data_IF_595648974247
#
_entry.id   IF_595648974247
#
_cell.length_a   1.000
_cell.length_b   1.000
_cell.length_c   1.000
_cell.angle_alpha   90.00
_cell.angle_beta   90.00
_cell.angle_gamma   90.00
#
_symmetry.space_group_name_H-M   'P 1'
#
loop_
_entity.id
_entity.type
_entity.pdbx_description
1 polymer ?
#
# COMPACT_ATOMS: atom_id res chain seq x y z
N UNK A 1 34.27 -27.81 6.16
CA UNK A 1 33.66 -27.10 5.81
C UNK A 1 32.55 -26.04 6.21
N UNK A 2 32.55 -25.68 7.30
CA UNK A 2 33.20 -24.31 7.94
C UNK A 2 31.87 -23.44 6.97
N UNK A 3 30.82 -23.31 7.87
CA UNK A 3 30.59 -22.23 8.06
C UNK A 3 30.39 -20.63 7.17
N UNK A 4 29.44 -21.26 5.95
CA UNK A 4 29.11 -19.83 5.15
C UNK A 4 28.14 -19.17 5.62
N UNK A 5 28.31 -18.27 6.63
CA UNK A 5 27.36 -17.39 6.76
C UNK A 5 26.69 -16.55 5.70
N UNK A 6 25.59 -16.90 5.25
CA UNK A 6 24.19 -15.78 5.23
C UNK A 6 23.25 -15.89 6.42
N UNK A 7 23.66 -15.16 7.32
CA UNK A 7 23.06 -13.73 8.04
C UNK A 7 22.68 -12.72 6.32
N UNK A 8 21.53 -13.52 5.21
CA UNK A 8 21.40 -12.61 4.87
C UNK A 8 20.33 -11.88 6.06
N UNK A 9 20.46 -10.83 6.39
CA UNK A 9 20.09 -9.80 7.14
C UNK A 9 18.46 -10.12 6.95
N UNK A 10 17.62 -10.73 7.98
CA UNK A 10 16.15 -10.88 7.68
C UNK A 10 15.62 -9.39 7.65
N UNK A 11 15.52 -9.25 6.43
CA UNK A 11 15.16 -8.07 6.16
C UNK A 11 14.12 -7.78 6.81
N UNK A 12 13.97 -6.89 7.47
CA UNK A 12 12.37 -6.79 8.04
C UNK A 12 11.37 -6.46 7.24
N UNK A 13 10.14 -6.55 7.00
CA UNK A 13 9.47 -6.27 5.94
C UNK A 13 8.99 -4.59 6.99
N UNK A 14 8.66 -3.79 6.03
CA UNK A 14 8.21 -2.29 6.58
C UNK A 14 6.81 -2.52 5.65
N UNK A 15 5.72 -2.12 6.76
CA UNK A 15 4.65 -2.28 6.30
C UNK A 15 4.07 -0.49 6.41
N UNK A 16 3.22 0.07 5.57
CA UNK A 16 2.97 1.10 5.29
C UNK A 16 1.62 1.17 5.66
N UNK A 17 0.40 1.58 6.35
CA UNK A 17 -0.47 1.61 6.15
C UNK A 17 -1.09 3.33 6.50
N UNK A 18 -2.04 3.60 4.93
CA UNK A 18 -2.96 4.73 5.20
C UNK A 18 -3.91 4.95 5.51
N UNK A 19 -4.14 5.51 6.76
CA UNK A 19 -5.61 5.91 7.42
C UNK A 19 -6.23 6.93 7.19
N UNK A 20 -7.87 6.56 6.68
CA UNK A 20 -8.17 8.26 7.16
C UNK A 20 -9.98 8.04 7.99
N UNK A 21 -11.02 8.27 7.72
CA UNK A 21 -11.85 7.97 8.18
C UNK A 21 -12.87 6.72 7.60
N UNK A 22 -13.09 7.08 6.10
CA UNK A 22 -13.46 6.11 5.78
C UNK A 22 -13.37 5.26 4.48
N UNK A 23 -11.98 5.14 4.49
CA UNK A 23 -11.45 4.20 2.94
C UNK A 23 -11.55 4.11 2.54
N UNK A 24 -12.39 5.58 1.54
CA UNK A 24 -12.72 5.71 0.05
C UNK A 24 -12.01 7.03 -0.93
N UNK A 25 -11.44 8.02 0.10
CA UNK A 25 -10.98 9.16 -0.39
C UNK A 25 -9.31 9.18 -0.37
N UNK A 26 -9.06 9.93 0.59
CA UNK A 26 -7.58 10.23 1.16
C UNK A 26 -6.82 8.95 1.01
N UNK A 27 -7.45 8.05 1.93
CA UNK A 27 -6.08 6.63 2.47
C UNK A 27 -6.14 5.92 0.89
N UNK A 28 -6.86 5.34 -0.13
CA UNK A 28 -7.29 4.52 -0.93
C UNK A 28 -6.14 5.18 -2.36
N UNK A 29 -6.04 6.53 -2.57
CA UNK A 29 -5.31 7.46 -2.99
C UNK A 29 -3.84 7.34 -2.79
N UNK A 30 -3.39 7.65 -1.54
CA UNK A 30 -2.23 7.29 -1.14
C UNK A 30 -1.62 5.83 -1.25
N UNK A 31 -2.39 4.86 -0.81
CA UNK A 31 -1.62 3.38 -0.86
C UNK A 31 -1.75 3.23 -2.47
N UNK A 32 -2.40 3.82 -3.80
CA UNK A 32 -2.05 3.63 -4.73
C UNK A 32 -0.86 4.24 -5.60
N UNK A 33 -0.84 5.46 -5.27
CA UNK A 33 0.46 6.32 -5.46
C UNK A 33 1.83 5.71 -4.79
N UNK A 34 1.82 5.55 -3.70
CA UNK A 34 3.06 4.63 -2.67
C UNK A 34 3.40 3.79 -3.37
N UNK A 35 2.28 2.72 -3.65
CA UNK A 35 2.44 1.47 -4.61
C UNK A 35 3.29 1.68 -5.87
N UNK A 36 2.72 2.50 -6.55
CA UNK A 36 2.81 2.78 -7.94
C UNK A 36 4.50 3.61 -8.29
N UNK A 37 5.06 4.79 -6.78
CA UNK A 37 6.40 5.00 -7.23
C UNK A 37 7.10 3.89 -6.39
N UNK A 38 6.32 3.87 -5.54
CA UNK A 38 7.67 2.43 -4.69
C UNK A 38 7.88 1.07 -5.51
N UNK A 39 7.39 0.74 -6.45
CA UNK A 39 7.75 -0.28 -7.35
C UNK A 39 8.81 0.41 -8.71
N UNK A 40 8.59 1.62 -9.46
CA UNK A 40 9.15 2.44 -9.87
C UNK A 40 10.55 2.89 -9.52
N UNK A 41 10.21 3.16 -8.05
CA UNK A 41 11.92 3.76 -7.64
C UNK A 41 12.60 2.62 -6.79
N UNK A 42 11.51 1.14 -6.35
CA UNK A 42 13.03 0.38 -6.03
C UNK A 42 13.02 -1.01 -7.22
N UNK A 43 12.78 -0.72 -8.39
CA UNK A 43 12.49 -1.48 -9.10
C UNK A 43 13.85 -2.75 -9.48
N UNK A 44 15.15 -1.59 -8.90
CA UNK A 44 16.39 -2.78 -9.36
C UNK A 44 17.16 -3.07 -7.64
N UNK A 45 16.13 -2.49 -7.15
CA UNK A 45 16.32 -2.28 -5.44
C UNK A 45 15.88 -3.38 -4.89
N UNK A 46 16.95 -4.94 -3.91
CA UNK A 46 16.09 -6.11 -3.34
C UNK A 46 15.47 -5.46 -1.64
N UNK A 47 15.21 -4.30 -1.76
CA UNK A 47 14.03 -3.54 -0.53
C UNK A 47 12.60 -4.00 -1.90
N UNK A 48 12.28 -3.85 -2.86
CA UNK A 48 10.61 -3.99 -3.77
C UNK A 48 10.25 -5.19 -2.71
N UNK A 49 10.96 -6.26 -2.48
CA UNK A 49 10.30 -7.35 -1.74
C UNK A 49 9.87 -7.27 -0.51
N UNK A 50 10.60 -6.09 0.34
CA UNK A 50 10.40 -6.21 2.04
C UNK A 50 9.16 -4.89 2.09
N UNK A 51 9.04 -4.22 0.91
CA UNK A 51 7.59 -3.18 1.07
C UNK A 51 6.42 -3.74 0.93
N UNK A 52 5.94 -3.29 2.00
CA UNK A 52 4.40 -4.04 2.00
C UNK A 52 3.28 -2.54 2.24
N UNK A 53 2.38 -2.22 1.16
CA UNK A 53 1.62 -1.01 1.48
C UNK A 53 0.04 -1.42 1.13
N UNK A 54 -1.02 -0.93 2.35
CA UNK A 54 -2.34 -1.04 2.12
C UNK A 54 -2.94 0.27 2.80
N UNK A 55 -4.12 0.37 2.64
CA UNK A 55 -4.80 1.35 3.45
C UNK A 55 -6.33 0.70 4.30
N UNK A 56 -6.57 2.23 5.25
CA UNK A 56 -7.74 1.48 5.94
C UNK A 56 -8.55 2.30 6.59
N UNK A 57 -9.71 2.28 7.18
CA UNK A 57 -10.49 3.55 7.38
C UNK A 57 -11.10 3.21 9.23
N UNK A 58 -11.27 3.96 9.81
CA UNK A 58 -11.50 3.94 11.24
C UNK A 58 -13.37 3.75 11.34
N UNK A 59 -14.05 3.94 10.05
CA UNK A 59 -15.30 3.18 9.75
C UNK A 59 -15.76 2.84 8.58
N UNK A 60 -14.27 2.38 8.00
CA UNK A 60 -15.02 1.64 6.60
C UNK A 60 -15.23 0.41 6.59
N UNK A 61 -16.26 0.29 5.64
CA UNK A 61 -16.90 -0.99 5.05
C UNK A 61 -16.17 -1.61 4.21
N UNK A 62 -16.01 -2.97 4.23
CA UNK A 62 -15.14 -3.27 2.77
C UNK A 62 -15.49 -3.60 1.42
N UNK A 63 -14.94 -3.56 0.83
CA UNK A 63 -15.79 -3.36 -0.83
C UNK A 63 -16.18 -2.26 -1.40
N UNK A 64 -15.93 -1.38 -1.11
CA UNK A 64 -16.51 0.21 -1.29
C UNK A 64 -15.33 0.28 -2.27
N UNK A 65 -16.06 0.96 -3.66
CA UNK A 65 -15.03 2.07 -4.63
C UNK A 65 -14.32 3.23 -4.18
N UNK A 66 -13.02 3.36 -4.74
CA UNK A 66 -12.99 4.67 -4.49
C UNK A 66 -13.84 5.53 -5.04
N UNK A 67 -14.30 6.63 -4.19
CA UNK A 67 -14.39 7.85 -4.38
C UNK A 67 -14.83 8.54 -6.20
N UNK A 68 -15.58 8.42 -6.74
CA UNK A 68 -15.22 8.89 -8.18
C UNK A 68 -14.57 10.20 -8.81
N UNK A 69 -14.34 11.65 -7.34
CA UNK A 69 -13.63 12.11 -7.63
C UNK A 69 -12.07 12.44 -7.12
N UNK A 70 -11.72 11.11 -6.19
CA UNK A 70 -10.86 11.02 -5.67
C UNK A 70 -10.18 9.80 -6.97
N UNK A 71 -11.12 9.06 -7.20
CA UNK A 71 -10.92 8.39 -8.23
C UNK A 71 -9.96 9.29 -9.51
N UNK A 72 -10.77 10.24 -10.04
CA UNK A 72 -10.21 11.01 -11.35
C UNK A 72 -8.47 11.66 -10.55
N UNK A 73 -9.09 12.30 -9.50
CA UNK A 73 -7.22 13.05 -9.31
C UNK A 73 -6.67 11.83 -9.11
N UNK A 74 -6.90 10.30 -8.61
CA UNK A 74 -5.36 9.80 -8.94
C UNK A 74 -5.15 9.30 -10.29
N UNK A 75 -5.96 9.56 -11.12
CA UNK A 75 -5.53 8.93 -12.76
C UNK A 75 -4.74 9.96 -12.78
N UNK A 76 -5.10 11.22 -12.70
CA UNK A 76 -4.32 12.38 -12.94
C UNK A 76 -3.08 12.69 -12.27
N UNK A 77 -2.85 11.72 -10.91
CA UNK A 77 -1.64 11.55 -10.64
C UNK A 77 -0.89 10.52 -10.85
N UNK A 78 -1.15 10.05 -11.87
CA UNK A 78 -0.58 8.44 -12.54
C UNK A 78 -1.06 7.24 -12.34
N UNK A 79 -1.79 7.23 -11.19
CA UNK A 79 -2.34 6.33 -10.62
C UNK A 79 -3.71 5.27 -11.00
N UNK A 80 -3.77 4.46 -10.97
CA UNK A 80 -4.58 3.11 -10.88
C UNK A 80 -5.88 2.80 -10.50
N UNK A 81 -6.66 3.85 -10.37
CA UNK A 81 -8.69 3.61 -9.61
C UNK A 81 -8.70 1.70 -9.56
N UNK A 82 -8.13 0.76 -10.36
CA UNK A 82 -9.26 0.08 -10.53
C UNK A 82 -8.87 -1.42 -9.32
N UNK A 83 -9.39 -1.10 -8.01
CA UNK A 83 -9.67 -1.65 -7.05
C UNK A 83 -10.21 -1.28 -6.05
N UNK A 84 -11.11 -2.03 -5.18
CA UNK A 84 -12.15 -2.12 -3.81
C UNK A 84 -11.35 -1.56 -2.77
N UNK A 85 -11.95 -0.96 -1.74
CA UNK A 85 -11.40 -0.69 -0.91
C UNK A 85 -11.56 -1.52 0.02
N UNK A 86 -11.16 -1.81 1.20
CA UNK A 86 -10.56 -3.05 2.26
C UNK A 86 -11.07 -2.30 3.27
N UNK A 87 -11.75 -3.09 4.14
CA UNK A 87 -11.97 -2.37 5.73
C UNK A 87 -11.00 -2.32 6.41
N UNK A 88 -10.89 -1.72 7.52
CA UNK A 88 -10.05 -2.14 8.81
C UNK A 88 -9.63 -3.71 9.29
N UNK A 89 -9.10 -4.52 8.70
CA UNK A 89 -8.48 -6.37 9.00
C UNK A 89 -7.54 -5.54 10.40
N UNK A 90 -8.30 -5.33 11.55
CA UNK A 90 -7.96 -5.64 12.90
C UNK A 90 -8.79 -4.87 13.72
N UNK A 91 -10.10 -5.37 14.11
CA UNK A 91 -9.61 -5.26 16.57
C UNK A 91 -9.03 -6.02 16.56
N UNK A 92 -8.46 -5.19 17.65
CA UNK A 92 -7.57 -5.94 18.05
C UNK A 92 -7.70 -7.58 18.60
#
# INVERSE_FOLDING_TARGET
MLLSRLHATQRRAVRILFVCTGNVCRSPVAERLATAWTREKLLHSPEADIVQIDSAGMGATSGQPIDRHSAAALVDLGGDPAASCHASSRRR
#
